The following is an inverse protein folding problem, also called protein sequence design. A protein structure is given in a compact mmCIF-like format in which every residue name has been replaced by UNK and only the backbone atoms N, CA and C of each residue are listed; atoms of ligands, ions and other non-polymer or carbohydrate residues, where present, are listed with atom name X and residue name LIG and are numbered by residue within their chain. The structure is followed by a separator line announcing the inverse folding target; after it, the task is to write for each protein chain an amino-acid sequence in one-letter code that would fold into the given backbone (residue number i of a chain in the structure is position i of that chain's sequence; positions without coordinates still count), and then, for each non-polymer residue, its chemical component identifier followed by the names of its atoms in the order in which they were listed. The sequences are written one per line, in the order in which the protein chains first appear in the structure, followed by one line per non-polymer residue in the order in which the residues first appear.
data_IF_315316552911
#
_entry.id   IF_315316552911
#
_cell.length_a   1.000
_cell.length_b   1.000
_cell.length_c   1.000
_cell.angle_alpha   90.00
_cell.angle_beta   90.00
_cell.angle_gamma   90.00
#
_symmetry.space_group_name_H-M   'P 1'
#
loop_
_entity.id
_entity.type
_entity.pdbx_description
1 polymer ?
#
# COMPACT_ATOMS: atom_id res chain seq x y z
N UNK A 1 -19.93 -5.33 3.76
CA UNK A 1 -18.96 -6.21 3.97
C UNK A 1 -17.81 -5.57 4.81
N UNK A 2 -16.80 -6.09 5.45
CA UNK A 2 -15.73 -5.73 6.09
C UNK A 2 -14.28 -5.95 5.42
N UNK A 3 -13.84 -4.56 5.22
CA UNK A 3 -12.30 -4.18 4.75
C UNK A 3 -11.26 -4.16 5.48
N UNK A 4 -10.36 -5.07 5.63
CA UNK A 4 -9.02 -4.72 6.22
C UNK A 4 -7.87 -4.43 5.05
N UNK A 5 -7.37 -3.38 5.51
CA UNK A 5 -5.92 -2.91 4.93
C UNK A 5 -5.09 -3.40 5.15
N UNK A 6 -3.87 -4.03 4.13
CA UNK A 6 -2.50 -4.71 4.55
C UNK A 6 -1.46 -3.80 3.44
N UNK A 7 -0.61 -3.52 4.05
CA UNK A 7 0.06 -2.21 4.05
C UNK A 7 1.30 -3.15 3.34
N UNK A 8 1.80 -3.32 2.35
CA UNK A 8 2.88 -4.53 1.83
C UNK A 8 4.43 -3.38 1.28
N UNK A 9 4.14 -2.19 1.47
CA UNK A 9 5.08 -1.24 0.97
C UNK A 9 6.41 -1.32 1.84
N UNK A 10 7.75 -1.49 1.47
CA UNK A 10 8.51 -1.31 2.07
C UNK A 10 8.31 -0.62 3.64
N UNK A 11 9.08 -0.94 4.87
CA UNK A 11 9.10 0.03 5.91
C UNK A 11 9.25 1.63 6.02
N UNK A 12 10.79 1.60 5.30
CA UNK A 12 10.90 3.17 5.23
C UNK A 12 9.47 4.17 4.67
N UNK A 13 9.57 3.03 3.49
CA UNK A 13 7.90 4.21 2.95
C UNK A 13 7.03 4.64 3.85
N UNK A 14 6.21 3.38 4.74
CA UNK A 14 5.29 3.90 5.24
C UNK A 14 5.81 4.99 7.06
N UNK A 15 6.97 4.53 7.15
CA UNK A 15 7.68 5.59 8.02
C UNK A 15 7.76 7.22 7.61
N UNK A 16 7.81 7.57 5.99
CA UNK A 16 8.19 8.88 5.97
C UNK A 16 7.01 9.24 5.11
N UNK A 17 6.49 8.76 4.27
CA UNK A 17 5.04 8.83 3.49
C UNK A 17 3.61 8.89 4.38
N UNK A 18 3.69 8.41 5.49
CA UNK A 18 2.54 7.66 6.18
C UNK A 18 1.67 6.61 5.99
N UNK A 19 1.13 5.99 7.18
CA UNK A 19 0.69 4.97 6.88
C UNK A 19 -1.09 5.62 7.44
N UNK A 20 -1.92 4.44 7.15
CA UNK A 20 -3.29 4.17 7.79
C UNK A 20 -3.42 3.48 8.84
N UNK A 21 -3.65 4.02 10.15
CA UNK A 21 -3.86 3.48 11.36
C UNK A 21 -4.47 2.05 11.88
N UNK A 22 -5.48 1.72 10.89
CA UNK A 22 -5.50 0.31 11.34
C UNK A 22 -5.21 -0.66 10.14
N UNK A 23 -3.66 -0.39 9.21
CA UNK A 23 -3.92 -1.51 8.32
C UNK A 23 -2.66 -2.03 9.21
N UNK A 24 -2.79 -3.58 8.48
CA UNK A 24 -1.81 -4.40 9.21
C UNK A 24 -0.73 -4.48 8.26
N UNK A 25 1.18 -4.24 8.49
CA UNK A 25 1.85 -4.06 7.67
C UNK A 25 2.65 -5.93 7.74
N UNK A 26 2.86 -5.76 6.40
CA UNK A 26 3.46 -7.13 5.84
C UNK A 26 4.26 -6.62 4.52
N UNK A 27 5.33 -5.95 5.33
CA UNK A 27 6.43 -5.56 4.37
C UNK A 27 6.96 -6.71 3.72
N UNK A 28 8.37 -6.25 2.82
CA UNK A 28 8.97 -7.40 1.82
C UNK A 28 10.09 -8.25 2.66
N UNK A 29 10.36 -7.62 3.43
CA UNK A 29 11.62 -8.49 5.16
C UNK A 29 10.52 -9.42 5.65
N UNK A 30 9.14 -9.29 6.04
CA UNK A 30 8.16 -9.66 6.54
C UNK A 30 7.96 -11.16 5.65
N UNK A 31 7.45 -10.75 4.58
CA UNK A 31 7.04 -12.31 3.13
C UNK A 31 8.64 -13.23 2.99
N UNK A 32 9.74 -13.02 3.03
CA UNK A 32 10.64 -13.28 3.25
C UNK A 32 11.24 -14.15 4.56
N UNK A 33 10.32 -13.94 5.52
CA UNK A 33 10.54 -14.67 6.61
C UNK A 33 9.43 -15.68 7.08
N UNK A 34 9.45 -16.71 6.71
CA UNK A 34 8.12 -17.71 7.22
C UNK A 34 8.14 -17.77 8.77
N UNK A 35 8.70 -17.34 9.70
CA UNK A 35 8.25 -17.51 10.79
C UNK A 35 7.37 -16.40 11.70
N UNK A 36 8.04 -14.87 11.05
CA UNK A 36 7.15 -13.84 11.28
C UNK A 36 6.05 -13.97 10.24
N UNK A 37 5.73 -14.16 8.62
CA UNK A 37 4.45 -14.39 8.37
C UNK A 37 3.55 -15.14 8.60
N UNK A 38 3.99 -16.66 9.54
CA UNK A 38 3.20 -17.14 10.08
C UNK A 38 2.46 -16.28 11.73
N UNK A 39 3.57 -15.66 12.05
CA UNK A 39 2.47 -14.85 13.37
C UNK A 39 2.06 -13.83 12.87
N UNK A 40 2.35 -12.81 11.54
CA UNK A 40 1.00 -12.23 11.17
C UNK A 40 -0.14 -12.94 10.78
N UNK A 41 0.08 -14.10 10.04
CA UNK A 41 -0.89 -15.04 9.97
C UNK A 41 -1.90 -14.89 10.94
N UNK A 42 -1.54 -14.97 11.99
CA UNK A 42 -2.53 -15.21 13.64
C UNK A 42 -3.22 -13.70 13.67
N UNK A 43 -2.84 -12.91 13.59
CA UNK A 43 -3.64 -11.59 13.41
C UNK A 43 -5.05 -11.86 12.20
N UNK A 44 -4.94 -12.58 10.90
CA UNK A 44 -5.79 -12.04 10.13
C UNK A 44 -6.28 -13.98 10.50
N UNK A 45 -6.21 -14.66 11.20
CA UNK A 45 -7.33 -15.83 11.58
C UNK A 45 -8.65 -15.34 12.18
N UNK A 46 -8.67 -14.40 12.56
CA UNK A 46 -10.44 -13.71 13.05
C UNK A 46 -10.93 -13.44 11.71
N UNK A 47 -10.21 -13.00 10.72
CA UNK A 47 -10.92 -12.55 9.80
C UNK A 47 -11.24 -13.32 8.84
N UNK A 48 -10.82 -14.77 8.69
CA UNK A 48 -10.83 -15.80 7.76
C UNK A 48 -12.34 -16.02 7.41
N UNK A 49 -12.87 -15.82 5.78
CA UNK A 49 -13.88 -15.92 5.82
C UNK A 49 -14.82 -14.65 5.85
N UNK A 50 -14.60 -13.96 6.74
CA UNK A 50 -15.57 -12.56 7.53
C UNK A 50 -15.19 -11.07 6.92
N UNK A 51 -14.39 -10.81 6.19
CA UNK A 51 -13.39 -9.84 5.67
C UNK A 51 -12.71 -10.00 4.50
N UNK A 52 -12.80 -9.10 3.77
CA UNK A 52 -12.26 -8.49 2.58
C UNK A 52 -10.76 -8.34 2.76
N UNK A 53 -9.62 -8.94 2.57
CA UNK A 53 -8.39 -8.37 2.84
C UNK A 53 -8.12 -7.59 1.71
N UNK A 54 -7.56 -6.68 1.56
CA UNK A 54 -7.37 -5.29 0.50
C UNK A 54 -5.32 -5.17 0.47
N UNK A 55 -4.77 -5.86 -0.49
CA UNK A 55 -3.23 -5.70 -0.28
C UNK A 55 -3.20 -4.30 -0.88
N UNK A 56 -2.41 -3.19 -0.26
CA UNK A 56 -1.62 -2.27 -0.93
C UNK A 56 -0.30 -1.79 -1.05
N UNK A 57 0.52 -1.83 -2.43
CA UNK A 57 1.13 -1.65 -2.33
C UNK A 57 1.39 0.25 -2.89
N UNK A 58 2.69 0.46 -3.42
CA UNK A 58 3.20 1.90 -3.29
C UNK A 58 2.42 2.79 -4.34
N UNK A 59 2.14 2.29 -5.51
CA UNK A 59 1.20 2.79 -6.25
C UNK A 59 1.99 3.49 -7.18
N UNK A 60 3.01 3.51 -7.79
CA UNK A 60 4.54 4.24 -8.23
C UNK A 60 3.66 4.42 -10.04
N UNK A 61 3.05 3.62 -10.07
CA UNK A 61 2.11 3.87 -11.69
C UNK A 61 1.31 5.35 -11.67
N UNK A 62 0.50 6.04 -10.21
CA UNK A 62 -0.01 6.78 -10.69
C UNK A 62 1.06 7.90 -10.66
N UNK A 63 1.94 8.13 -10.57
CA UNK A 63 2.50 9.38 -11.08
C UNK A 63 2.30 9.52 -12.86
N UNK A 64 2.11 8.70 -13.39
CA UNK A 64 1.99 8.23 -14.97
C UNK A 64 0.36 8.67 -15.26
N UNK A 65 -0.42 7.72 -14.47
CA UNK A 65 -1.35 7.78 -14.63
C UNK A 65 -2.61 8.96 -14.28
N UNK A 66 -2.17 9.42 -13.63
CA UNK A 66 -2.75 10.40 -12.37
C UNK A 66 -2.30 11.94 -12.65
N UNK A 67 -1.08 11.94 -12.68
CA UNK A 67 0.07 13.37 -12.55
C UNK A 67 0.58 13.37 -14.26
N UNK A 68 0.72 12.62 -15.46
CA UNK A 68 1.12 13.06 -16.26
C UNK A 68 2.40 13.04 -16.81
N UNK A 69 3.34 12.33 -15.06
CA UNK A 69 4.80 12.22 -15.39
C UNK A 69 5.38 11.26 -15.39
N UNK A 70 6.18 11.33 -16.25
CA UNK A 70 7.00 10.36 -17.10
C UNK A 70 8.06 9.49 -16.60
N UNK A 71 8.15 7.99 -16.01
CA UNK A 71 8.53 7.52 -15.14
C UNK A 71 9.73 7.24 -15.68
N UNK A 72 11.31 7.61 -14.56
CA UNK A 72 12.70 6.95 -15.07
C UNK A 72 12.85 5.82 -15.21
N UNK A 73 13.58 5.41 -15.74
CA UNK A 73 13.92 4.16 -16.04
C UNK A 73 14.18 3.06 -14.53
N UNK A 74 14.84 3.99 -13.56
CA UNK A 74 14.65 3.18 -12.53
C UNK A 74 12.85 3.17 -11.51
N UNK A 75 12.46 4.33 -11.72
CA UNK A 75 10.55 4.45 -11.29
C UNK A 75 10.20 3.49 -11.78
N UNK A 76 10.19 3.28 -13.20
CA UNK A 76 9.85 2.07 -13.45
C UNK A 76 10.28 0.61 -13.01
N UNK A 77 11.29 0.37 -12.69
CA UNK A 77 11.72 -0.52 -12.19
C UNK A 77 11.52 -0.99 -10.48
N UNK A 78 11.31 0.19 -9.99
CA UNK A 78 10.25 0.27 -8.46
C UNK A 78 8.76 0.00 -8.83
N UNK A 79 8.49 0.17 -9.41
CA UNK A 79 7.13 -0.08 -9.83
C UNK A 79 6.75 -1.11 -10.27
N UNK A 80 7.74 -1.82 -10.94
CA UNK A 80 7.31 -3.45 -11.71
C UNK A 80 7.91 -4.19 -10.17
N UNK A 81 8.47 -4.20 -9.56
CA UNK A 81 8.86 -4.70 -8.16
C UNK A 81 7.93 -4.42 -7.08
N UNK A 82 7.29 -3.33 -7.08
CA UNK A 82 5.81 -3.09 -6.21
C UNK A 82 4.66 -4.18 -6.44
N UNK A 83 4.24 -3.79 -8.02
CA UNK A 83 3.29 -4.73 -8.12
C UNK A 83 3.17 -6.24 -8.01
N UNK A 84 4.35 -6.84 -8.52
CA UNK A 84 5.14 -8.10 -8.37
C UNK A 84 4.88 -8.50 -6.77
N UNK A 85 5.06 -7.80 -5.78
CA UNK A 85 5.33 -8.31 -4.49
C UNK A 85 3.89 -8.28 -3.96
N UNK A 86 2.87 -7.15 -4.27
CA UNK A 86 1.55 -6.45 -4.09
C UNK A 86 0.75 -8.05 -4.51
N UNK A 87 0.83 -8.24 -5.72
CA UNK A 87 0.46 -9.55 -6.25
C UNK A 87 0.91 -10.82 -5.64
N UNK A 88 1.94 -11.08 -5.29
CA UNK A 88 2.86 -12.11 -4.52
C UNK A 88 2.07 -12.46 -3.52
N UNK A 89 1.89 -11.22 -2.81
CA UNK A 89 1.08 -11.32 -0.84
C UNK A 89 -0.33 -11.62 -1.26
N UNK A 90 -0.72 -11.04 -2.35
CA UNK A 90 -2.78 -10.98 -2.52
C UNK A 90 -2.91 -12.85 -2.96
N UNK A 91 -2.05 -12.84 -3.50
CA UNK A 91 -2.05 -14.76 -4.44
C UNK A 91 -1.59 -15.48 -2.97
N UNK A 92 -0.70 -14.86 -2.01
CA UNK A 92 -0.11 -15.91 -0.75
C UNK A 92 -1.49 -15.68 0.21
N UNK A 93 -2.04 -14.72 0.15
CA UNK A 93 -3.18 -14.83 1.46
C UNK A 93 -4.31 -15.87 0.30
N UNK A 94 -4.43 -15.61 -1.13
CA UNK A 94 -5.47 -16.71 -1.66
C UNK A 94 -5.29 -17.98 -1.03
N UNK A 95 -4.13 -18.70 -1.36
CA UNK A 95 -3.54 -19.20 -1.39
C UNK A 95 -3.58 -20.39 0.33
N UNK A 96 -3.67 -19.21 1.40
CA UNK A 96 -3.31 -19.91 2.58
C UNK A 96 -5.29 -19.56 3.09
N UNK A 97 -6.13 -19.60 2.34
CA UNK A 97 -7.73 -19.99 2.75
C UNK A 97 -8.51 -17.92 3.11
N UNK A 98 -7.89 -17.08 2.20
CA UNK A 98 -8.13 -15.95 2.44
C UNK A 98 -9.05 -15.57 1.13
N UNK A 99 -10.05 -16.22 0.78
CA UNK A 99 -10.79 -16.57 -0.44
C UNK A 99 -11.10 -15.21 -0.73
N UNK A 100 -11.32 -13.79 0.30
CA UNK A 100 -11.77 -12.82 -0.33
C UNK A 100 -10.87 -12.01 -0.54
N UNK A 101 -9.66 -11.58 -1.37
CA UNK A 101 -8.24 -10.83 -1.41
C UNK A 101 -8.66 -9.93 -2.67
N UNK A 102 -8.41 -8.54 -2.81
CA UNK A 102 -8.08 -8.13 -3.32
C UNK A 102 -6.88 -7.02 -3.68
N UNK A 103 -6.12 -6.50 -4.84
CA UNK A 103 -5.51 -5.51 -4.51
C UNK A 103 -5.70 -3.89 -4.65
N UNK A 104 -4.91 -3.20 -4.22
CA UNK A 104 -5.72 -1.96 -4.27
C UNK A 104 -5.27 -1.08 -5.44
N UNK A 105 -6.03 -0.70 -6.56
CA UNK A 105 -5.38 0.16 -7.42
C UNK A 105 -5.19 1.23 -7.03
N UNK A 106 -3.81 1.93 -8.05
CA UNK A 106 -3.39 3.06 -7.52
C UNK A 106 -2.62 2.84 -6.05
N UNK A 107 -2.81 1.60 -5.12
CA UNK A 107 -1.89 1.94 -4.19
C UNK A 107 -1.21 3.09 -3.19
N UNK A 108 -0.79 2.84 -2.35
CA UNK A 108 -0.72 4.28 -1.82
C UNK A 108 -0.55 5.61 -2.69
N UNK A 109 0.03 5.72 -3.58
CA UNK A 109 -0.40 6.71 -4.15
C UNK A 109 -1.96 7.36 -4.73
N UNK A 110 -2.65 6.77 -5.05
CA UNK A 110 -3.67 6.83 -5.06
C UNK A 110 -5.13 7.54 -4.06
N UNK A 111 -4.63 6.50 -2.95
CA UNK A 111 -5.24 6.78 -1.61
C UNK A 111 -4.67 7.49 -0.73
N UNK A 112 -3.62 8.11 -0.85
CA UNK A 112 -2.78 9.85 -0.31
C UNK A 112 -3.15 10.73 -0.62
N UNK A 113 -3.04 10.68 -2.96
CA UNK A 113 -3.91 12.11 -2.95
C UNK A 113 -5.09 11.88 -2.94
N UNK A 114 -6.02 11.40 -2.82
CA UNK A 114 -7.57 11.15 -2.33
C UNK A 114 -7.63 11.89 -1.17
N UNK A 115 -6.92 11.50 -0.23
CA UNK A 115 -7.03 12.03 1.28
C UNK A 115 -6.57 13.37 0.86
N UNK A 116 -5.61 14.08 0.13
CA UNK A 116 -5.03 15.36 0.24
C UNK A 116 -6.12 16.27 -0.47
N UNK A 117 -6.67 15.97 -1.66
CA UNK A 117 -7.70 16.40 -2.20
C UNK A 117 -9.46 16.77 -1.12
N UNK A 118 -9.53 15.40 0.01
CA UNK A 118 -10.49 15.73 0.80
C UNK A 118 -10.24 16.19 1.45
N UNK A 119 -9.01 17.27 1.96
CA UNK A 119 -8.17 17.68 3.17
C UNK A 119 -8.09 16.81 4.47
N UNK A 120 -8.45 15.14 4.03
CA UNK A 120 -8.04 14.46 5.19
C UNK A 120 -7.04 13.63 5.21
N UNK A 121 -5.82 14.19 5.01
CA UNK A 121 -4.33 13.94 4.93
C UNK A 121 -3.98 13.69 6.32
N UNK A 122 -4.57 14.54 7.89
CA UNK A 122 -4.21 13.99 9.37
C UNK A 122 -4.62 12.52 9.36
N UNK A 123 -5.44 11.46 8.97
CA UNK A 123 -5.47 10.63 8.57
C UNK A 123 -4.14 9.20 8.82
N UNK A 124 -3.92 9.45 8.38
CA UNK A 124 -2.70 9.02 7.91
C UNK A 124 -1.34 9.09 9.36
N UNK A 125 -0.93 8.15 10.21
CA UNK A 125 0.30 8.06 11.36
C UNK A 125 1.58 8.27 10.41
N UNK A 126 2.18 8.97 10.96
CA UNK A 126 3.73 9.09 10.64
C UNK A 126 3.66 9.90 8.89
N UNK A 127 2.93 10.55 8.77
CA UNK A 127 2.86 11.40 7.71
C UNK A 127 3.78 12.79 7.68
N UNK A 128 4.71 12.60 6.82
CA UNK A 128 5.56 14.30 6.72
C UNK A 128 5.24 14.47 5.45
N UNK A 129 4.73 15.70 5.22
CA UNK A 129 3.78 16.36 4.05
C UNK A 129 5.35 16.92 3.06
N UNK A 130 6.59 17.01 4.01
CA UNK A 130 7.75 17.52 3.34
C UNK A 130 8.60 16.80 2.75
N UNK A 131 8.35 15.23 2.82
CA UNK A 131 9.15 14.30 2.32
C UNK A 131 8.25 13.24 1.22
N UNK A 132 6.74 13.54 1.96
CA UNK A 132 5.63 12.42 0.92
C UNK A 132 5.82 13.19 -0.93
N UNK A 133 6.07 12.62 -1.45
CA UNK A 133 6.23 12.72 -3.07
C UNK A 133 4.85 12.98 -3.50
N UNK A 134 3.72 12.09 -2.71
CA UNK A 134 2.36 12.07 -3.49
C UNK A 134 1.61 13.90 -2.78
N UNK A 135 2.38 14.19 -1.81
CA UNK A 135 1.68 15.04 -1.15
C UNK A 135 2.38 16.69 -2.40
N UNK A 136 3.67 16.72 -2.75
CA UNK A 136 4.19 17.81 -3.64
C UNK A 136 3.89 17.21 -5.22
N UNK A 137 3.09 16.17 -5.34
CA UNK A 137 2.59 16.24 -7.31
C UNK A 137 1.43 16.61 -6.85
N UNK A 138 -0.08 16.92 -5.74
CA UNK A 138 -1.00 17.10 -5.82
C UNK A 138 -1.24 18.46 -5.63
N UNK A 139 0.13 19.01 -4.67
CA UNK A 139 0.60 20.65 -4.35
C UNK A 139 0.68 21.44 -5.99
N UNK A 140 1.35 20.41 -6.89
CA UNK A 140 1.58 21.17 -8.11
C UNK A 140 0.63 21.08 -9.27
N UNK A 141 -0.37 19.92 -8.74
CA UNK A 141 -1.59 19.87 -9.91
C UNK A 141 -2.75 20.96 -9.67
N UNK A 142 -2.48 21.81 -8.50
CA UNK A 142 -3.17 22.68 -7.88
C UNK A 142 -2.98 24.17 -8.56
N UNK A 143 -1.86 24.18 -9.14
CA UNK A 143 -1.09 25.42 -9.16
C UNK A 143 -1.38 25.84 -10.93
#
# INVERSE_FOLDING_TARGET
MRYFLVDSRVRKSGEMKGKFPTSIIVTPEVMLDSERLVEVLKDFEVLRGEATLVVMGEGVGVAKTEYGIELSKKARREMEEDESRTESLALFFVKRGFPYTAVMEGGFGSASGWLHREGMKDLLEDYDPDVCMWTKMEESRGG
#
